data_IF_317745839697
#
_entry.id   IF_317745839697
#
_cell.length_a   1.000
_cell.length_b   1.000
_cell.length_c   1.000
_cell.angle_alpha   90.00
_cell.angle_beta   90.00
_cell.angle_gamma   90.00
#
_symmetry.space_group_name_H-M   'P 1'
#
loop_
_entity.id
_entity.type
_entity.pdbx_description
1 polymer ?
#
# COMPACT_ATOMS: atom_id res chain seq x y z
N UNK A 1 38.06 -8.27 2.55
CA UNK A 1 38.15 -8.91 0.96
C UNK A 1 37.81 -8.08 -0.21
N UNK A 2 39.15 -7.19 -0.54
CA UNK A 2 38.59 -6.40 -1.76
C UNK A 2 38.01 -6.65 -2.88
N UNK A 3 38.83 -8.16 -3.26
CA UNK A 3 38.21 -8.20 -4.37
C UNK A 3 37.12 -9.15 -4.82
N UNK A 4 35.74 -9.28 -3.61
CA UNK A 4 34.64 -9.64 -3.78
C UNK A 4 33.75 -8.06 -4.06
N UNK A 5 34.31 -7.17 -3.90
CA UNK A 5 33.65 -5.92 -3.90
C UNK A 5 34.13 -5.56 -5.09
N UNK A 6 34.89 -5.49 -6.00
CA UNK A 6 35.37 -5.23 -7.16
C UNK A 6 34.35 -6.21 -8.22
N UNK A 7 34.74 -7.72 -8.26
CA UNK A 7 33.92 -8.49 -8.38
C UNK A 7 32.38 -8.15 -8.26
N UNK A 8 31.94 -7.61 -7.72
CA UNK A 8 30.22 -6.98 -7.71
C UNK A 8 30.01 -6.04 -8.49
N UNK A 9 31.22 -4.64 -8.38
CA UNK A 9 30.82 -4.08 -9.19
C UNK A 9 31.18 -4.03 -10.72
N UNK A 10 32.11 -5.10 -11.41
CA UNK A 10 31.92 -5.56 -12.69
C UNK A 10 31.23 -6.27 -12.97
N UNK A 11 30.58 -7.48 -11.83
CA UNK A 11 28.97 -7.99 -12.41
C UNK A 11 27.96 -6.80 -12.74
N UNK A 12 27.47 -6.09 -11.83
CA UNK A 12 26.54 -4.33 -12.11
C UNK A 12 26.78 -4.28 -12.98
N UNK A 13 28.25 -3.52 -13.70
CA UNK A 13 28.33 -2.72 -14.74
C UNK A 13 28.06 -3.96 -16.33
N UNK A 14 28.97 -5.34 -16.11
CA UNK A 14 27.74 -5.53 -17.11
C UNK A 14 26.17 -6.23 -17.26
N UNK A 15 25.84 -6.13 -16.18
CA UNK A 15 24.10 -6.13 -16.31
C UNK A 15 23.82 -5.25 -16.47
N UNK A 16 24.35 -3.64 -16.45
CA UNK A 16 23.58 -2.76 -16.76
C UNK A 16 23.85 -2.08 -18.26
N UNK A 17 24.76 -3.01 -19.05
CA UNK A 17 25.51 -2.67 -20.11
C UNK A 17 24.82 -3.78 -21.15
N UNK A 18 24.17 -4.61 -20.77
CA UNK A 18 23.39 -5.64 -21.24
C UNK A 18 22.06 -5.29 -21.31
N UNK A 19 21.64 -4.63 -20.63
CA UNK A 19 20.26 -4.06 -20.44
C UNK A 19 20.30 -2.76 -20.92
N UNK A 20 21.24 -2.24 -21.07
CA UNK A 20 21.17 -0.70 -22.27
C UNK A 20 21.19 -0.96 -23.70
N UNK A 21 21.98 -2.46 -23.90
CA UNK A 21 21.87 -3.15 -25.49
C UNK A 21 20.72 -3.41 -25.85
N UNK A 22 19.95 -4.45 -24.72
CA UNK A 22 18.86 -5.31 -25.04
C UNK A 22 17.58 -4.00 -24.94
N UNK A 23 17.84 -2.92 -24.12
CA UNK A 23 16.11 -2.16 -24.45
C UNK A 23 16.68 -1.35 -25.83
N UNK A 24 17.68 -1.05 -26.28
CA UNK A 24 17.30 -0.51 -27.65
C UNK A 24 17.55 0.73 -27.14
N UNK A 25 17.64 1.78 -25.58
CA UNK A 25 17.18 3.07 -25.76
C UNK A 25 18.64 3.86 -25.73
N UNK A 26 19.32 4.90 -27.02
CA UNK A 26 19.54 5.75 -26.88
C UNK A 26 21.57 5.30 -27.12
N UNK A 27 21.96 4.62 -27.96
CA UNK A 27 23.06 4.88 -28.54
C UNK A 27 24.02 5.46 -27.42
N UNK A 28 23.82 6.66 -26.95
CA UNK A 28 24.99 7.63 -26.22
C UNK A 28 24.94 6.92 -25.03
N UNK A 29 24.47 6.36 -24.39
CA UNK A 29 24.59 5.20 -23.22
C UNK A 29 25.58 4.65 -23.10
N UNK A 30 25.62 4.05 -24.44
CA UNK A 30 26.52 2.52 -24.58
C UNK A 30 28.15 3.34 -24.58
N UNK A 31 28.35 4.61 -24.90
CA UNK A 31 29.80 5.27 -25.08
C UNK A 31 29.99 5.70 -23.74
N UNK A 32 28.77 6.28 -22.99
CA UNK A 32 29.33 6.85 -21.48
C UNK A 32 29.42 5.67 -20.85
N UNK A 33 28.90 4.34 -20.67
CA UNK A 33 29.28 3.27 -20.00
C UNK A 33 30.57 2.77 -20.11
N UNK A 34 31.01 2.57 -21.58
CA UNK A 34 32.48 2.59 -21.90
C UNK A 34 33.40 3.37 -21.66
N UNK A 35 33.09 4.19 -21.49
CA UNK A 35 34.48 5.43 -21.73
C UNK A 35 34.60 5.25 -19.85
N UNK A 36 33.35 5.96 -19.30
CA UNK A 36 33.36 5.73 -17.68
C UNK A 36 33.28 4.59 -16.83
N UNK A 37 34.01 3.59 -16.56
CA UNK A 37 33.40 2.96 -15.48
C UNK A 37 32.80 3.11 -14.53
N UNK A 38 31.93 2.27 -13.83
CA UNK A 38 31.49 2.81 -12.22
C UNK A 38 30.87 4.12 -12.42
N UNK A 39 31.12 5.34 -12.63
CA UNK A 39 30.57 6.13 -12.39
C UNK A 39 29.06 6.66 -13.67
N UNK A 40 29.29 5.68 -14.88
CA UNK A 40 28.58 5.61 -16.22
C UNK A 40 27.23 4.33 -15.91
N UNK A 41 27.72 3.75 -14.82
CA UNK A 41 26.92 2.30 -14.69
C UNK A 41 25.92 3.11 -13.29
N UNK A 42 26.64 4.01 -12.65
CA UNK A 42 25.76 4.76 -11.14
C UNK A 42 24.46 5.36 -12.16
N UNK A 43 25.33 6.58 -13.08
CA UNK A 43 24.26 7.49 -13.41
C UNK A 43 23.08 6.77 -14.86
N UNK A 44 23.46 5.68 -15.59
CA UNK A 44 22.43 5.26 -16.38
C UNK A 44 20.83 4.35 -15.07
N UNK A 45 21.83 3.77 -14.06
CA UNK A 45 21.54 2.95 -13.30
C UNK A 45 20.07 4.10 -12.71
N UNK A 46 20.60 5.23 -12.52
CA UNK A 46 19.43 6.78 -11.45
C UNK A 46 18.93 6.80 -12.61
N UNK A 47 18.88 7.44 -14.01
CA UNK A 47 18.45 7.98 -14.89
C UNK A 47 17.79 6.86 -15.71
N UNK A 48 17.87 5.72 -16.09
CA UNK A 48 17.04 5.25 -17.18
C UNK A 48 16.65 4.06 -16.73
N UNK A 49 17.73 3.25 -15.98
CA UNK A 49 16.94 1.82 -15.21
C UNK A 49 16.12 2.01 -14.32
N UNK A 50 16.12 2.21 -13.27
CA UNK A 50 15.49 3.08 -11.95
C UNK A 50 14.38 3.52 -12.47
N UNK A 51 13.85 4.69 -13.44
CA UNK A 51 12.66 4.78 -13.66
C UNK A 51 12.01 3.94 -14.44
N UNK A 52 12.42 3.05 -15.47
CA UNK A 52 11.91 2.55 -16.13
C UNK A 52 11.21 1.03 -14.75
N UNK A 53 11.96 0.85 -14.03
CA UNK A 53 11.42 -0.05 -13.23
C UNK A 53 10.96 0.00 -12.09
N UNK A 54 10.43 1.24 -12.02
CA UNK A 54 9.17 2.27 -11.06
C UNK A 54 8.20 2.51 -12.24
N UNK A 55 8.45 2.18 -13.27
CA UNK A 55 7.24 2.85 -14.05
C UNK A 55 6.39 0.97 -14.59
N UNK A 56 7.09 0.28 -14.33
CA UNK A 56 6.49 -1.37 -14.79
C UNK A 56 5.41 -1.47 -13.29
N UNK A 57 3.89 -2.28 -14.14
CA UNK A 57 2.95 -2.92 -12.68
C UNK A 57 3.39 -3.20 -11.41
N UNK A 58 4.58 -4.37 -11.60
CA UNK A 58 5.42 -4.65 -11.07
C UNK A 58 5.42 -4.00 -9.57
N UNK A 59 6.58 -2.48 -10.07
CA UNK A 59 7.62 -2.26 -9.50
C UNK A 59 6.15 -0.83 -8.46
N UNK A 60 5.43 -0.97 -8.68
CA UNK A 60 4.05 -0.03 -8.48
C UNK A 60 3.10 -0.79 -7.66
N UNK A 61 3.02 -1.74 -7.70
CA UNK A 61 2.17 -3.20 -6.54
C UNK A 61 3.73 -3.13 -5.07
N UNK A 62 4.52 -3.38 -5.61
CA UNK A 62 5.54 -3.71 -4.61
C UNK A 62 5.73 -2.42 -3.57
N UNK A 63 5.96 -0.70 -4.39
CA UNK A 63 5.64 0.48 -3.64
C UNK A 63 4.73 0.67 -2.95
N UNK A 64 3.42 0.07 -3.27
CA UNK A 64 1.79 0.50 -2.91
C UNK A 64 2.10 -0.16 -1.37
N UNK A 65 2.52 -1.99 -1.42
CA UNK A 65 2.91 -2.69 -0.69
C UNK A 65 3.93 -2.32 0.96
N UNK A 66 4.81 -1.49 0.08
CA UNK A 66 6.12 -0.82 1.14
C UNK A 66 5.30 0.17 1.55
N UNK A 67 4.63 1.04 0.88
CA UNK A 67 4.17 2.72 1.44
C UNK A 67 2.99 1.76 2.37
N UNK A 68 2.06 1.02 2.24
CA UNK A 68 1.16 0.45 3.59
C UNK A 68 2.15 0.26 4.83
N UNK A 69 3.19 -0.53 4.75
CA UNK A 69 4.58 -1.09 5.82
C UNK A 69 4.84 0.29 6.46
N UNK A 70 5.36 1.38 5.60
CA UNK A 70 5.94 2.66 6.19
C UNK A 70 4.90 3.52 6.52
N UNK A 71 3.62 4.10 6.09
CA UNK A 71 2.71 4.75 7.09
C UNK A 71 1.43 4.00 6.29
N UNK A 72 0.96 3.01 7.50
CA UNK A 72 -0.39 2.31 7.86
C UNK A 72 -1.46 3.24 7.82
N UNK A 73 -1.21 4.18 8.16
CA UNK A 73 -2.55 5.51 8.55
C UNK A 73 -2.69 5.93 7.67
N UNK A 74 -2.25 6.17 6.39
CA UNK A 74 -2.16 7.42 5.34
C UNK A 74 -3.98 6.58 5.05
N UNK A 75 -4.21 5.89 4.11
CA UNK A 75 -5.52 5.31 3.82
C UNK A 75 -6.49 5.18 5.28
N UNK A 76 -6.19 5.51 5.93
CA UNK A 76 -7.13 5.89 7.36
C UNK A 76 -7.40 7.41 7.31
N UNK A 77 -6.32 8.12 7.09
CA UNK A 77 -6.56 9.63 7.25
C UNK A 77 -7.36 9.89 5.88
N UNK A 78 -7.08 9.74 4.61
CA UNK A 78 -7.95 9.56 3.41
C UNK A 78 -9.21 8.92 3.74
N UNK A 79 -9.34 8.03 4.06
CA UNK A 79 -11.06 7.66 4.26
C UNK A 79 -11.88 8.79 5.48
N UNK A 80 -11.02 8.78 6.29
CA UNK A 80 -11.47 9.87 7.23
C UNK A 80 -12.14 11.17 6.37
N UNK A 81 -11.07 11.73 5.72
CA UNK A 81 -11.58 12.72 5.00
C UNK A 81 -12.39 13.01 4.07
N UNK A 82 -12.63 11.90 3.58
CA UNK A 82 -13.46 11.78 2.70
C UNK A 82 -14.83 11.09 3.13
N UNK A 83 -15.21 10.40 4.85
CA UNK A 83 -16.22 10.28 5.35
C UNK A 83 -16.48 11.31 5.56
N UNK A 84 -16.21 12.66 5.87
CA UNK A 84 -16.46 13.97 6.06
C UNK A 84 -17.13 14.58 5.20
N UNK A 85 -16.49 14.78 4.44
CA UNK A 85 -17.02 15.13 2.95
C UNK A 85 -18.23 14.77 2.11
N UNK A 86 -18.51 13.50 2.20
CA UNK A 86 -19.38 13.11 1.48
C UNK A 86 -21.06 12.47 2.64
N UNK A 87 -20.78 12.65 3.70
CA UNK A 87 -21.95 12.60 4.72
C UNK A 87 -22.58 11.07 4.01
N UNK A 88 -22.11 10.43 3.49
CA UNK A 88 -22.90 9.51 3.34
C UNK A 88 -22.63 8.33 3.78
N UNK A 89 -23.28 7.21 4.18
CA UNK A 89 -23.55 5.90 5.14
C UNK A 89 -22.31 5.25 4.12
N UNK A 90 -22.43 5.17 2.98
CA UNK A 90 -21.15 3.93 2.16
C UNK A 90 -19.77 4.54 2.56
N UNK A 91 -19.37 6.02 2.41
CA UNK A 91 -18.28 6.54 3.07
C UNK A 91 -17.87 5.96 4.49
N UNK A 92 -18.55 6.18 5.36
CA UNK A 92 -18.93 5.64 6.47
C UNK A 92 -18.46 4.13 7.24
N UNK A 93 -19.19 3.72 6.15
CA UNK A 93 -18.92 1.86 6.30
C UNK A 93 -17.88 1.45 5.82
N UNK A 94 -17.15 2.64 5.12
CA UNK A 94 -15.85 2.48 4.19
C UNK A 94 -14.71 2.29 5.02
N UNK A 95 -14.65 3.49 6.29
CA UNK A 95 -13.95 4.33 7.36
C UNK A 95 -14.10 2.98 8.10
N UNK A 96 -15.28 2.74 8.75
CA UNK A 96 -15.52 1.68 9.97
C UNK A 96 -14.76 0.30 9.84
N UNK A 97 -14.75 -0.16 8.26
CA UNK A 97 -13.83 -1.53 8.19
C UNK A 97 -12.66 -1.34 7.87
N UNK A 98 -11.84 -0.43 7.62
CA UNK A 98 -10.31 0.27 7.71
C UNK A 98 -9.82 0.15 9.05
N UNK A 99 -10.67 1.04 10.07
CA UNK A 99 -10.94 0.96 10.95
C UNK A 99 -10.58 -0.25 12.18
N UNK A 100 -11.50 -0.97 11.45
CA UNK A 100 -11.41 -2.54 12.54
C UNK A 100 -10.45 -3.55 11.48
N UNK A 101 -9.87 -3.26 10.50
CA UNK A 101 -8.82 -4.07 9.75
C UNK A 101 -7.44 -3.38 10.68
N UNK A 102 -7.01 -2.19 10.60
CA UNK A 102 -6.33 -1.45 11.65
C UNK A 102 -6.38 -1.80 13.12
N UNK A 103 -7.09 -2.61 13.60
CA UNK A 103 -7.73 -2.65 15.09
C UNK A 103 -7.61 -2.59 15.83
N UNK A 104 -8.37 -1.00 15.37
CA UNK A 104 -8.95 0.45 16.13
C UNK A 104 -10.57 0.12 16.58
N UNK A 105 -10.00 -1.22 16.93
CA UNK A 105 -11.80 -1.81 17.33
C UNK A 105 -13.30 -0.85 18.24
N UNK A 106 -12.56 0.18 19.32
CA UNK A 106 -13.37 1.14 19.62
C UNK A 106 -14.05 1.88 19.07
N UNK A 107 -12.89 2.64 17.88
CA UNK A 107 -13.51 3.15 16.76
C UNK A 107 -14.07 3.16 16.07
N UNK A 108 -14.15 1.69 15.36
CA UNK A 108 -14.38 1.23 14.11
C UNK A 108 -16.27 0.81 14.66
N UNK A 109 -15.97 0.09 16.11
CA UNK A 109 -17.58 0.05 16.73
C UNK A 109 -18.50 1.71 16.80
N UNK A 110 -17.81 2.58 16.77
CA UNK A 110 -18.45 3.79 17.05
C UNK A 110 -18.94 4.30 15.85
N UNK A 111 -17.95 3.95 14.90
CA UNK A 111 -18.22 4.45 13.33
C UNK A 111 -19.67 3.62 12.85
N UNK A 112 -19.41 2.21 13.15
CA UNK A 112 -20.55 1.48 12.84
C UNK A 112 -21.88 1.49 13.42
N UNK A 113 -21.68 1.85 14.63
CA UNK A 113 -23.15 2.54 15.08
C UNK A 113 -23.70 3.91 14.48
N UNK A 114 -22.74 4.60 14.33
CA UNK A 114 -23.27 5.55 13.61
C UNK A 114 -24.26 5.52 12.24
N UNK A 115 -23.80 4.83 11.74
CA UNK A 115 -24.23 4.04 10.29
C UNK A 115 -25.56 3.84 10.75
N UNK A 116 -25.85 2.78 11.80
CA UNK A 116 -26.76 2.27 12.34
C UNK A 116 -28.36 3.18 12.83
N UNK A 117 -28.83 4.46 12.54
CA UNK A 117 -29.31 5.25 12.58
C UNK A 117 -30.27 5.45 11.19
N UNK A 118 -31.50 5.90 11.53
CA UNK A 118 -32.35 6.02 10.46
C UNK A 118 -33.10 5.20 9.63
N UNK A 119 -32.99 5.35 8.82
CA UNK A 119 -33.63 4.13 7.53
C UNK A 119 -32.42 2.82 7.47
N UNK A 120 -31.49 2.67 7.88
CA UNK A 120 -30.30 1.62 8.30
C UNK A 120 -29.90 1.14 9.67
N UNK A 121 -30.95 1.41 10.38
CA UNK A 121 -31.11 0.92 12.13
C UNK A 121 -30.79 -0.04 12.03
N UNK A 122 -31.85 -0.96 11.57
CA UNK A 122 -31.66 -2.34 11.54
C UNK A 122 -31.21 -3.39 10.06
N UNK A 123 -30.35 -2.61 9.29
CA UNK A 123 -29.59 -3.30 8.16
C UNK A 123 -28.65 -4.10 8.29
N UNK A 124 -28.85 -5.54 8.07
CA UNK A 124 -28.54 -6.70 8.68
C UNK A 124 -26.99 -6.83 8.07
N UNK A 125 -26.43 -6.60 7.03
CA UNK A 125 -24.80 -6.33 7.20
C UNK A 125 -24.13 -5.81 7.97
N UNK A 126 -24.54 -4.40 7.78
CA UNK A 126 -23.94 -3.56 8.79
C UNK A 126 -24.03 -3.71 10.25
N UNK A 127 -24.84 -4.62 10.91
CA UNK A 127 -25.25 -5.39 12.35
C UNK A 127 -24.24 -6.47 12.44
N UNK A 128 -24.14 -6.78 11.63
CA UNK A 128 -22.85 -8.51 11.24
C UNK A 128 -21.87 -7.75 11.15
N UNK A 129 -21.19 -7.25 10.56
CA UNK A 129 -20.01 -6.54 10.69
C UNK A 129 -19.65 -5.65 11.92
N UNK A 130 -20.64 -4.77 12.68
CA UNK A 130 -20.67 -4.49 14.38
C UNK A 130 -20.44 -5.77 15.07
N UNK A 131 -20.88 -6.70 15.12
CA UNK A 131 -21.10 -7.61 15.94
C UNK A 131 -19.66 -9.10 15.62
N UNK A 132 -19.02 -8.66 14.57
CA UNK A 132 -17.76 -9.25 14.05
C UNK A 132 -16.52 -8.61 14.82
N UNK A 133 -16.68 -7.14 15.18
CA UNK A 133 -15.76 -6.41 15.06
C UNK A 133 -16.02 -6.31 16.83
N UNK A 134 -16.49 -6.34 17.53
CA UNK A 134 -16.86 -6.21 19.06
C UNK A 134 -16.70 -7.96 19.20
N UNK A 135 -16.84 -9.10 18.52
CA UNK A 135 -16.37 -10.12 18.89
C UNK A 135 -14.77 -9.88 18.73
N UNK A 136 -13.94 -10.00 17.69
CA UNK A 136 -12.69 -9.43 17.64
C UNK A 136 -11.69 -8.67 18.83
N UNK A 137 -13.11 -7.72 19.24
CA UNK A 137 -12.03 -7.06 20.34
C UNK A 137 -11.94 -8.05 21.56
N UNK A 138 -12.80 -8.87 21.16
CA UNK A 138 -13.32 -9.73 22.48
C UNK A 138 -14.17 -9.68 23.78
N UNK A 139 -15.70 -8.63 23.20
CA UNK A 139 -16.57 -8.21 23.84
C UNK A 139 -17.92 -9.30 22.94
N UNK A 140 -17.75 -10.35 23.66
CA UNK A 140 -18.52 -11.47 23.08
C UNK A 140 -20.39 -11.52 23.45
N UNK A 141 -20.39 -10.70 24.40
CA UNK A 141 -21.44 -10.74 25.18
C UNK A 141 -21.99 -9.57 24.22
N UNK A 142 -21.21 -8.44 23.66
CA UNK A 142 -21.93 -6.95 23.32
C UNK A 142 -21.88 -7.77 21.65
N UNK A 143 -21.36 -8.09 21.11
CA UNK A 143 -21.44 -9.13 20.03
C UNK A 143 -22.63 -10.18 19.47
N UNK A 144 -23.12 -11.34 20.91
CA UNK A 144 -24.12 -11.42 21.03
C UNK A 144 -25.38 -10.77 20.55
N UNK A 145 -25.68 -9.83 21.68
CA UNK A 145 -26.39 -8.78 21.55
C UNK A 145 -27.00 -7.95 20.34
N UNK A 146 -26.18 -7.85 19.61
CA UNK A 146 -25.57 -7.26 18.57
C UNK A 146 -26.87 -8.35 17.15
N UNK A 147 -26.21 -9.54 17.33
CA UNK A 147 -26.53 -10.58 16.65
C UNK A 147 -28.09 -10.92 16.60
N UNK A 148 -28.73 -11.24 18.06
CA UNK A 148 -29.82 -11.55 18.79
C UNK A 148 -30.95 -10.10 17.89
N UNK A 149 -30.57 -8.99 17.61
CA UNK A 149 -31.62 -7.93 17.53
C UNK A 149 -31.33 -7.79 15.59
N UNK A 150 -30.54 -9.02 15.15
CA UNK A 150 -30.41 -8.89 13.72
C UNK A 150 -32.33 -9.39 13.18
#
# INVERSE_FOLDING_TARGET
MPYLLAAAGIAFQIAMLIHAVRTGRNQTWVYVLALVPGVGSAAYFFVEFLPWLMSSPEARRAARAFQKKLDPERDLRRYAAEARLSDSVDSKLKLAAELAAAKRYDEAIAAYRACLAGIFAHEPKIMLALASVEFEKGDAAAAATTLEAL
#
